data_IF_567972439397
#
_entry.id   IF_567972439397
#
_cell.length_a   1.000
_cell.length_b   1.000
_cell.length_c   1.000
_cell.angle_alpha   90.00
_cell.angle_beta   90.00
_cell.angle_gamma   90.00
#
_symmetry.space_group_name_H-M   'P 1'
#
loop_
_entity.id
_entity.type
_entity.pdbx_description
1 polymer ?
#
# COMPACT_ATOMS: atom_id res chain seq x y z
N UNK A 1 -5.53 -3.44 39.04
CA UNK A 1 -5.16 -2.76 37.55
C UNK A 1 -3.15 -2.34 38.00
N UNK A 2 -2.91 -3.64 37.62
CA UNK A 2 -1.40 -3.48 37.29
C UNK A 2 -0.13 -2.69 36.92
N UNK A 3 -0.66 -1.53 36.17
CA UNK A 3 0.21 -0.44 35.92
C UNK A 3 -0.27 0.87 36.75
N UNK A 4 0.73 1.41 37.34
CA UNK A 4 -0.10 2.87 37.56
C UNK A 4 -0.30 3.73 36.75
N UNK A 5 -0.63 5.03 36.81
CA UNK A 5 -1.55 6.09 35.77
C UNK A 5 -0.40 6.51 34.83
N UNK A 6 0.96 6.61 35.45
CA UNK A 6 2.01 7.05 34.86
C UNK A 6 2.42 6.28 33.44
N UNK A 7 2.64 4.91 33.97
CA UNK A 7 2.54 3.74 33.05
C UNK A 7 1.44 3.70 32.06
N UNK A 8 0.52 3.84 31.99
CA UNK A 8 -0.82 4.18 31.90
C UNK A 8 -0.95 4.86 30.72
N UNK A 9 -0.78 6.04 30.47
CA UNK A 9 -0.11 7.13 29.97
C UNK A 9 0.90 6.77 28.91
N UNK A 10 2.03 6.70 29.53
CA UNK A 10 3.04 5.96 28.78
C UNK A 10 2.80 5.05 27.29
N UNK A 11 2.31 3.46 28.02
CA UNK A 11 1.77 2.74 27.40
C UNK A 11 0.67 2.81 26.03
N UNK A 12 -0.12 4.17 26.41
CA UNK A 12 -1.29 4.38 25.37
C UNK A 12 -0.46 5.20 24.42
N UNK A 13 0.15 6.79 24.96
CA UNK A 13 1.13 6.85 23.74
C UNK A 13 1.76 6.02 22.50
N UNK A 14 2.73 5.59 23.28
CA UNK A 14 3.65 4.26 22.86
C UNK A 14 2.58 3.43 21.79
N UNK A 15 1.53 3.03 22.22
CA UNK A 15 0.93 2.17 21.35
C UNK A 15 -0.05 2.78 20.50
N UNK A 16 -0.28 3.93 20.62
CA UNK A 16 -0.86 4.63 19.43
C UNK A 16 0.43 5.25 18.41
N UNK A 17 1.72 5.69 18.90
CA UNK A 17 2.26 6.25 17.67
C UNK A 17 2.91 4.93 17.16
N UNK A 18 3.29 3.73 17.63
CA UNK A 18 3.32 2.38 16.91
C UNK A 18 2.18 2.60 15.70
N UNK A 19 0.92 2.26 16.19
CA UNK A 19 -0.22 2.50 15.13
C UNK A 19 -0.32 3.35 14.07
N UNK A 20 0.15 4.49 14.37
CA UNK A 20 0.15 5.52 12.94
C UNK A 20 1.37 5.42 12.40
N UNK A 21 3.05 4.63 13.18
CA UNK A 21 3.69 4.85 12.17
C UNK A 21 3.34 3.40 11.43
N UNK A 22 2.90 2.33 11.47
CA UNK A 22 2.13 1.20 10.53
C UNK A 22 1.46 1.81 9.59
N UNK A 23 0.43 2.90 10.17
CA UNK A 23 -0.45 3.12 9.02
C UNK A 23 0.34 4.26 8.04
N UNK A 24 1.33 4.77 8.10
CA UNK A 24 2.36 5.68 6.86
C UNK A 24 2.80 4.38 6.29
N UNK A 25 3.49 3.92 6.78
CA UNK A 25 4.14 2.58 6.10
C UNK A 25 3.29 2.46 5.05
N UNK A 26 1.59 1.56 5.59
CA UNK A 26 0.54 1.45 4.35
C UNK A 26 0.54 2.52 3.42
N UNK A 27 0.05 3.41 3.57
CA UNK A 27 0.04 4.62 2.80
C UNK A 27 0.93 4.81 1.95
N UNK A 28 2.71 4.27 2.27
CA UNK A 28 3.98 4.87 1.26
C UNK A 28 4.22 3.60 0.50
N UNK A 29 3.55 2.34 0.77
CA UNK A 29 3.77 1.21 0.20
C UNK A 29 2.51 1.18 -1.21
N UNK A 30 0.98 2.03 -1.15
CA UNK A 30 -0.01 2.02 -1.71
C UNK A 30 1.19 3.59 -2.84
N UNK A 31 1.48 3.85 -2.44
CA UNK A 31 2.16 5.28 -3.22
C UNK A 31 3.08 4.57 -4.17
N UNK A 32 3.94 3.31 -3.80
CA UNK A 32 4.52 2.67 -4.96
C UNK A 32 3.86 1.54 -5.63
N UNK A 33 3.00 1.42 -5.49
CA UNK A 33 1.98 0.37 -5.82
C UNK A 33 1.35 0.66 -6.75
N UNK A 34 0.16 1.95 -6.62
CA UNK A 34 -0.58 2.72 -7.58
C UNK A 34 0.77 3.53 -8.39
N UNK A 35 0.33 3.53 -9.95
CA UNK A 35 0.86 3.77 -11.17
C UNK A 35 1.09 5.43 -11.14
N UNK A 36 -0.39 6.10 -10.78
CA UNK A 36 -0.75 7.28 -10.60
C UNK A 36 0.05 8.19 -9.56
N UNK A 37 -0.04 7.36 -8.38
CA UNK A 37 0.80 7.54 -6.94
C UNK A 37 2.24 8.10 -7.31
N UNK A 38 3.10 7.09 -8.08
CA UNK A 38 3.89 6.53 -7.99
C UNK A 38 4.72 7.84 -8.95
N UNK A 39 4.37 8.22 -9.87
CA UNK A 39 4.60 9.32 -10.96
C UNK A 39 4.55 10.54 -10.36
N UNK A 40 3.65 10.89 -9.58
CA UNK A 40 3.09 11.82 -9.24
C UNK A 40 4.16 12.16 -7.91
N UNK A 41 4.36 11.37 -7.22
CA UNK A 41 5.50 11.56 -5.61
C UNK A 41 7.27 11.48 -6.66
N UNK A 42 7.12 11.14 -7.49
CA UNK A 42 8.52 11.17 -8.46
C UNK A 42 8.61 12.39 -9.04
N UNK A 43 7.64 13.17 -9.79
CA UNK A 43 7.65 14.31 -9.70
C UNK A 43 7.84 15.29 -8.99
N UNK A 44 6.72 14.80 -7.50
CA UNK A 44 7.29 16.03 -6.76
C UNK A 44 8.96 16.20 -6.09
N UNK A 45 8.97 14.86 -5.82
CA UNK A 45 10.69 14.15 -5.63
C UNK A 45 11.48 15.60 -6.67
N UNK A 46 11.44 15.25 -7.64
CA UNK A 46 12.37 16.11 -8.90
C UNK A 46 12.10 17.01 -8.62
N UNK A 47 10.57 17.57 -8.59
CA UNK A 47 10.98 19.47 -8.37
C UNK A 47 10.93 19.87 -6.87
N UNK A 48 11.59 19.10 -5.85
CA UNK A 48 11.78 19.36 -4.72
C UNK A 48 13.44 19.36 -5.04
N UNK A 49 14.12 18.79 -6.11
CA UNK A 49 15.74 18.02 -5.94
C UNK A 49 15.92 19.56 -7.03
N UNK A 50 15.24 19.82 -7.82
CA UNK A 50 15.20 21.12 -8.80
C UNK A 50 15.85 22.18 -8.36
N UNK A 51 14.26 22.74 -7.26
CA UNK A 51 14.30 23.50 -6.37
C UNK A 51 15.52 24.30 -5.73
N UNK A 52 16.39 23.38 -5.48
CA UNK A 52 17.70 22.85 -4.53
C UNK A 52 17.05 23.29 -2.78
N UNK A 53 15.95 22.76 -2.84
CA UNK A 53 15.23 22.65 -1.11
C UNK A 53 15.87 21.73 -0.65
N UNK A 54 17.03 21.58 0.14
CA UNK A 54 17.12 20.19 0.44
C UNK A 54 16.47 19.78 1.54
N UNK A 55 15.55 18.89 1.17
CA UNK A 55 14.82 17.66 2.32
C UNK A 55 14.64 18.47 3.86
N UNK A 56 16.13 18.67 4.45
CA UNK A 56 16.51 19.36 5.43
C UNK A 56 16.15 20.70 5.82
N UNK A 57 15.66 21.36 4.70
CA UNK A 57 14.66 22.58 5.41
C UNK A 57 12.95 22.40 5.81
N UNK A 58 12.81 20.91 5.82
CA UNK A 58 11.74 21.31 6.87
C UNK A 58 11.74 20.64 8.81
N UNK A 59 13.08 20.68 8.58
CA UNK A 59 13.74 20.24 10.09
C UNK A 59 14.61 21.64 10.35
N UNK A 60 13.55 22.52 10.96
CA UNK A 60 13.90 23.53 11.94
C UNK A 60 13.72 24.90 11.74
N UNK A 61 12.80 25.48 12.35
CA UNK A 61 12.99 26.94 13.15
C UNK A 61 12.23 27.25 13.83
N UNK A 62 11.11 26.32 14.97
CA UNK A 62 10.24 26.97 15.69
C UNK A 62 10.51 26.13 16.87
N UNK A 63 11.60 26.98 18.20
CA UNK A 63 11.41 26.75 19.10
C UNK A 63 9.73 26.60 20.18
N UNK A 64 9.36 25.83 20.15
CA UNK A 64 7.90 25.59 20.95
C UNK A 64 8.12 24.35 21.25
N UNK A 65 7.33 23.71 22.64
CA UNK A 65 8.15 23.08 23.45
C UNK A 65 7.59 21.93 22.85
N UNK A 66 8.02 20.57 23.61
CA UNK A 66 7.09 19.15 23.08
C UNK A 66 6.43 19.40 23.51
N UNK A 67 5.02 19.36 23.06
CA UNK A 67 3.65 19.90 24.01
C UNK A 67 2.83 18.80 23.20
N UNK A 68 2.43 17.46 23.88
CA UNK A 68 1.21 16.79 23.22
C UNK A 68 0.30 17.27 22.02
N UNK A 69 -0.26 16.29 21.65
CA UNK A 69 -0.86 16.45 19.99
C UNK A 69 -0.89 16.53 18.48
N UNK A 70 -0.64 15.40 17.28
CA UNK A 70 -1.25 15.62 16.57
C UNK A 70 -0.69 16.62 16.21
N UNK A 71 0.68 16.62 14.72
CA UNK A 71 0.57 16.84 13.55
C UNK A 71 -0.21 15.97 13.12
N UNK A 72 -1.33 16.77 12.46
CA UNK A 72 -2.00 16.46 11.77
C UNK A 72 -0.79 15.86 9.94
N UNK A 73 -1.03 14.91 9.34
CA UNK A 73 0.07 14.35 8.45
C UNK A 73 0.66 15.67 7.52
N UNK A 74 0.80 16.59 7.66
CA UNK A 74 1.43 17.95 6.61
C UNK A 74 1.83 17.40 5.39
N UNK A 75 1.70 16.15 5.10
CA UNK A 75 1.97 16.02 3.55
C UNK A 75 0.62 16.12 2.91
N UNK A 76 0.69 17.36 2.37
CA UNK A 76 0.33 18.26 1.62
C UNK A 76 0.57 17.73 0.10
N UNK A 77 -0.02 17.26 -0.74
CA UNK A 77 0.74 16.57 -2.31
C UNK A 77 0.30 14.84 -2.62
N UNK A 78 0.72 14.56 -3.48
CA UNK A 78 0.15 13.32 -3.83
C UNK A 78 0.17 12.40 -2.60
N UNK A 79 1.40 12.81 -1.46
CA UNK A 79 1.31 11.51 -0.80
C UNK A 79 0.19 11.94 0.22
N UNK A 80 -0.70 12.84 0.07
CA UNK A 80 -2.00 12.99 1.22
C UNK A 80 -2.97 12.23 1.26
N UNK A 81 -3.15 11.73 2.54
CA UNK A 81 -4.60 10.66 2.78
C UNK A 81 -4.82 10.63 1.85
N UNK A 82 -6.06 11.63 1.55
CA UNK A 82 -7.41 11.49 0.79
C UNK A 82 -6.75 11.52 -0.93
N UNK A 83 -5.75 11.84 -1.24
CA UNK A 83 -4.60 11.77 -2.52
C UNK A 83 -4.69 10.41 -2.93
N UNK A 84 -4.19 9.64 -1.72
CA UNK A 84 -3.81 8.01 -1.74
C UNK A 84 -4.91 7.09 -1.77
N UNK A 85 -6.23 7.38 -1.04
CA UNK A 85 -7.12 6.41 -0.78
C UNK A 85 -8.05 6.71 -2.16
N UNK A 86 -8.03 8.04 -3.00
CA UNK A 86 -8.74 7.81 -4.19
C UNK A 86 -8.13 7.34 -5.41
N UNK A 87 -6.70 7.57 -5.71
CA UNK A 87 -6.26 7.23 -6.17
C UNK A 87 -6.32 5.64 -6.15
N UNK A 88 -5.87 5.01 -5.28
CA UNK A 88 -5.84 3.54 -4.67
C UNK A 88 -7.32 2.64 -5.51
N UNK A 89 -8.57 3.74 -4.83
CA UNK A 89 -10.06 3.01 -5.50
C UNK A 89 -10.31 3.14 -6.78
N UNK A 90 -9.41 4.30 -7.79
CA UNK A 90 -9.50 4.56 -9.28
C UNK A 90 -8.72 3.41 -9.31
N UNK A 91 -7.64 3.04 -8.94
CA UNK A 91 -6.89 1.96 -10.03
C UNK A 91 -6.98 0.66 -9.82
N UNK A 92 -7.70 0.15 -8.36
CA UNK A 92 -8.41 -1.19 -8.55
C UNK A 92 -9.93 -1.04 -9.23
N UNK A 93 -10.55 0.02 -9.68
CA UNK A 93 -11.97 0.15 -10.40
C UNK A 93 -11.15 -0.34 -11.89
N UNK A 94 -9.71 0.37 -12.12
CA UNK A 94 -9.09 -0.03 -13.43
C UNK A 94 -8.96 -1.38 -13.72
N UNK A 95 -8.14 -2.23 -12.31
CA UNK A 95 -7.92 -3.67 -12.34
C UNK A 95 -8.92 -4.65 -12.94
N UNK A 96 -10.21 -4.34 -12.07
CA UNK A 96 -11.07 -5.01 -12.40
C UNK A 96 -12.02 -5.06 -13.46
N UNK A 97 -12.24 -3.95 -13.75
CA UNK A 97 -11.99 -3.70 -16.02
C UNK A 97 -11.24 -4.54 -16.83
N UNK A 98 -10.13 -4.43 -16.40
CA UNK A 98 -8.93 -4.92 -17.05
C UNK A 98 -9.07 -6.47 -17.24
N UNK A 99 -9.21 -7.03 -15.91
CA UNK A 99 -9.32 -8.35 -15.24
C UNK A 99 -10.41 -8.90 -15.73
N UNK A 100 -11.63 -8.37 -16.15
CA UNK A 100 -13.40 -9.00 -17.41
C UNK A 100 -12.28 -8.81 -18.62
N UNK A 101 -12.17 -7.92 -19.06
CA UNK A 101 -11.84 -7.99 -20.18
C UNK A 101 -11.10 -8.82 -20.49
N UNK A 102 -9.98 -9.17 -19.96
CA UNK A 102 -8.72 -10.42 -20.60
C UNK A 102 -9.45 -11.37 -20.02
N UNK A 103 -10.21 -11.89 -19.04
CA UNK A 103 -11.00 -13.26 -19.34
C UNK A 103 -12.47 -13.38 -20.12
N UNK A 104 -13.01 -12.48 -20.51
CA UNK A 104 -13.88 -12.08 -21.73
C UNK A 104 -12.73 -12.81 -23.09
N UNK A 105 -11.81 -12.30 -23.28
CA UNK A 105 -10.97 -12.44 -24.03
C UNK A 105 -10.49 -13.81 -24.34
N UNK A 106 -10.34 -14.26 -22.65
CA UNK A 106 -9.51 -15.31 -22.41
C UNK A 106 -10.96 -16.68 -23.15
N UNK A 107 -11.94 -16.50 -22.64
CA UNK A 107 -12.77 -17.30 -22.77
C UNK A 107 -13.31 -17.06 -24.39
N UNK A 108 -13.17 -16.62 -25.23
CA UNK A 108 -13.67 -16.47 -26.27
C UNK A 108 -12.59 -16.88 -27.57
N UNK A 109 -11.47 -17.25 -26.91
CA UNK A 109 -9.80 -17.69 -27.46
C UNK A 109 -9.99 -18.89 -27.21
N UNK A 110 -10.85 -19.69 -26.23
CA UNK A 110 -10.98 -20.87 -25.74
C UNK A 110 -12.08 -21.68 -26.49
N UNK A 111 -13.00 -20.69 -26.82
CA UNK A 111 -14.88 -21.30 -27.65
C UNK A 111 -13.87 -21.11 -28.68
N UNK A 112 -12.83 -20.58 -29.31
CA UNK A 112 -12.76 -21.10 -30.69
C UNK A 112 -12.06 -22.40 -31.22
N UNK A 113 -11.41 -22.57 -29.94
CA UNK A 113 -10.43 -23.64 -30.38
C UNK A 113 -11.52 -25.16 -30.49
N UNK A 114 -11.27 -26.14 -31.03
CA UNK A 114 -11.88 -27.49 -31.00
C UNK A 114 -11.91 -28.41 -29.65
N UNK A 115 -13.19 -28.99 -29.65
CA UNK A 115 -12.90 -29.73 -27.97
C UNK A 115 -11.65 -30.40 -27.62
N UNK A 116 -11.09 -31.04 -28.69
CA UNK A 116 -10.65 -32.04 -28.50
C UNK A 116 -8.58 -31.29 -28.16
N UNK A 117 -8.79 -30.08 -28.45
CA UNK A 117 -7.97 -29.04 -28.29
C UNK A 117 -6.75 -29.28 -26.90
N UNK A 118 -5.54 -29.63 -26.99
CA UNK A 118 -4.55 -30.10 -25.89
C UNK A 118 -4.62 -28.70 -24.51
N UNK A 119 -5.14 -27.67 -24.96
CA UNK A 119 -4.49 -26.42 -24.35
C UNK A 119 -6.63 -25.84 -23.60
N UNK A 120 -7.59 -26.71 -23.84
CA UNK A 120 -8.39 -26.63 -23.20
C UNK A 120 -8.54 -27.95 -22.26
N UNK A 121 -7.19 -28.96 -22.21
CA UNK A 121 -7.56 -30.09 -20.92
C UNK A 121 -6.44 -30.14 -20.50
N UNK A 122 -5.78 -29.14 -19.72
CA UNK A 122 -4.31 -29.08 -18.74
C UNK A 122 -4.04 -30.42 -17.86
N UNK A 123 -2.66 -30.64 -17.92
CA UNK A 123 -2.50 -32.18 -17.40
C UNK A 123 -3.35 -32.07 -16.09
N UNK A 124 -3.65 -32.98 -15.76
CA UNK A 124 -4.05 -33.33 -14.32
C UNK A 124 -2.96 -33.01 -12.78
N UNK A 125 -2.02 -33.23 -13.27
CA UNK A 125 -1.05 -32.75 -12.25
C UNK A 125 -0.49 -30.97 -12.51
N UNK A 126 -1.41 -30.46 -13.37
CA UNK A 126 -0.99 -28.71 -13.49
C UNK A 126 -1.68 -27.98 -12.76
N UNK A 127 -0.38 -27.26 -11.67
CA UNK A 127 -0.90 -26.33 -10.65
C UNK A 127 -2.02 -25.41 -11.08
N UNK A 128 -3.06 -25.21 -10.10
CA UNK A 128 -4.22 -24.15 -10.73
C UNK A 128 -3.42 -22.79 -11.11
N UNK A 129 -4.45 -22.21 -12.05
CA UNK A 129 -3.51 -20.49 -12.24
C UNK A 129 -3.31 -19.99 -11.22
N UNK A 130 -2.75 -18.68 -10.87
CA UNK A 130 -2.66 -18.08 -10.10
C UNK A 130 -3.74 -17.27 -9.55
N UNK A 131 -4.35 -16.66 -10.65
CA UNK A 131 -5.96 -15.80 -10.46
C UNK A 131 -6.79 -16.64 -10.14
N UNK A 132 -7.00 -18.02 -10.09
CA UNK A 132 -7.92 -18.90 -9.47
C UNK A 132 -7.41 -19.57 -8.08
N UNK A 133 -6.18 -19.52 -8.00
CA UNK A 133 -5.97 -19.54 -6.49
C UNK A 133 -6.44 -18.58 -5.23
N UNK A 134 -6.98 -19.24 -4.10
CA UNK A 134 -8.17 -18.54 -3.08
C UNK A 134 -5.99 -17.65 -2.05
N UNK A 135 -6.68 -16.17 -2.10
CA UNK A 135 -6.14 -15.22 -1.72
C UNK A 135 -6.07 -15.83 -0.10
N UNK A 136 -5.00 -15.77 0.56
CA UNK A 136 -4.97 -16.45 1.89
C UNK A 136 -4.95 -14.83 2.82
N UNK A 137 -4.68 -13.92 2.59
CA UNK A 137 -5.26 -13.01 2.97
C UNK A 137 -3.61 -12.13 2.94
N UNK A 138 -2.51 -13.00 2.56
CA UNK A 138 -0.86 -12.32 2.76
C UNK A 138 -0.36 -13.33 3.98
N UNK A 139 -1.14 -14.27 4.68
CA UNK A 139 -0.63 -15.15 5.43
C UNK A 139 0.54 -16.35 4.85
N UNK A 140 1.21 -15.67 4.70
CA UNK A 140 2.64 -16.61 4.66
C UNK A 140 3.47 -16.42 6.02
N UNK A 141 3.64 -16.95 7.20
CA UNK A 141 4.18 -16.28 8.25
C UNK A 141 5.79 -15.86 7.66
N UNK A 142 5.53 -14.99 7.65
CA UNK A 142 7.38 -13.61 7.82
C UNK A 142 7.43 -14.16 9.18
N UNK A 143 7.84 -15.28 10.21
CA UNK A 143 8.17 -15.71 11.23
C UNK A 143 9.63 -15.30 10.95
N UNK A 144 9.92 -14.04 11.45
CA UNK A 144 11.20 -13.35 11.26
C UNK A 144 10.78 -12.06 11.64
N UNK A 145 10.91 -11.81 12.85
CA UNK A 145 10.79 -10.33 13.70
C UNK A 145 10.57 -10.61 15.26
N UNK A 146 11.45 -11.82 16.18
CA UNK A 146 11.03 -11.23 17.47
C UNK A 146 12.59 -11.58 18.13
N UNK A 147 13.65 -10.18 17.73
CA UNK A 147 14.52 -9.98 18.68
C UNK A 147 14.66 -8.30 18.95
N UNK A 148 13.94 -8.41 20.31
CA UNK A 148 14.60 -7.67 21.04
C UNK A 148 13.29 -6.90 22.66
#
# INVERSE_FOLDING_TARGET
SLLSPSQKKANHIQSEQKRRANIRRGYDALCETVPALREACQAEDEQLFADGKPRNRRRGKGKAKIDDGEKVDGRAGPRSENVVLSKSIDYLHELLSEREALMQRHQAARSALPADHPLLHPPPDAPLPLWERKWTGGEQDDEDDEDD
#
